data_IF_433250006142
#
_entry.id   IF_433250006142
#
_cell.length_a   1.000
_cell.length_b   1.000
_cell.length_c   1.000
_cell.angle_alpha   90.00
_cell.angle_beta   90.00
_cell.angle_gamma   90.00
#
_symmetry.space_group_name_H-M   'P 1'
#
loop_
_entity.id
_entity.type
_entity.pdbx_description
1 polymer ?
2 non-polymer ?
3 non-polymer ?
4 water ?
#
# COMPACT_ATOMS: atom_id res chain seq x y z
N UNK A 3 -4.34 23.50 0.77
CA UNK A 3 -5.52 22.77 1.21
C UNK A 3 -5.66 21.46 0.43
N UNK A 4 -6.42 20.53 0.98
CA UNK A 4 -6.71 19.27 0.31
C UNK A 4 -7.82 19.46 -0.73
N UNK A 5 -7.66 18.87 -1.91
CA UNK A 5 -8.69 18.95 -2.96
C UNK A 5 -9.33 17.60 -3.26
N UNK A 6 -10.48 17.62 -3.94
CA UNK A 6 -11.14 16.36 -4.29
C UNK A 6 -10.41 15.61 -5.40
N UNK A 7 -9.69 16.33 -6.26
CA UNK A 7 -8.85 15.66 -7.26
C UNK A 7 -7.72 14.87 -6.59
N UNK A 8 -7.01 15.48 -5.63
CA UNK A 8 -5.95 14.79 -4.88
C UNK A 8 -6.44 13.52 -4.21
N UNK A 9 -7.53 13.66 -3.46
CA UNK A 9 -8.25 12.53 -2.90
C UNK A 9 -8.51 11.45 -3.96
N UNK A 10 -9.01 11.88 -5.12
CA UNK A 10 -9.31 10.93 -6.20
C UNK A 10 -8.07 10.14 -6.67
N UNK A 11 -6.95 10.84 -6.90
CA UNK A 11 -5.70 10.15 -7.26
C UNK A 11 -5.25 9.16 -6.19
N UNK A 12 -5.27 9.59 -4.92
CA UNK A 12 -4.90 8.69 -3.82
C UNK A 12 -5.73 7.42 -3.88
N UNK A 13 -7.04 7.61 -3.99
CA UNK A 13 -7.96 6.48 -4.06
C UNK A 13 -7.65 5.53 -5.23
N UNK A 14 -7.27 6.10 -6.38
CA UNK A 14 -6.83 5.32 -7.54
C UNK A 14 -5.61 4.44 -7.24
N UNK A 15 -4.57 5.04 -6.68
CA UNK A 15 -3.37 4.28 -6.30
C UNK A 15 -3.69 3.13 -5.31
N UNK A 16 -4.36 3.48 -4.21
CA UNK A 16 -4.77 2.48 -3.22
C UNK A 16 -5.49 1.33 -3.90
N UNK A 17 -6.44 1.66 -4.78
CA UNK A 17 -7.24 0.62 -5.43
C UNK A 17 -6.37 -0.24 -6.38
N UNK A 18 -5.32 0.36 -6.94
CA UNK A 18 -4.37 -0.40 -7.75
C UNK A 18 -3.67 -1.47 -6.89
N UNK A 19 -3.44 -1.16 -5.62
CA UNK A 19 -2.97 -2.22 -4.70
C UNK A 19 -4.11 -3.12 -4.17
N UNK A 20 -5.21 -2.50 -3.74
CA UNK A 20 -6.33 -3.24 -3.15
C UNK A 20 -7.22 -3.80 -4.25
N UNK A 21 -6.88 -5.00 -4.72
CA UNK A 21 -7.52 -5.58 -5.91
C UNK A 21 -8.93 -6.12 -5.64
N UNK A 22 -9.11 -6.77 -4.48
CA UNK A 22 -10.39 -7.39 -4.14
C UNK A 22 -11.39 -6.40 -3.52
N UNK A 23 -10.92 -5.17 -3.30
CA UNK A 23 -11.76 -4.09 -2.81
C UNK A 23 -12.28 -4.19 -1.38
N UNK A 24 -11.56 -4.86 -0.49
CA UNK A 24 -12.04 -4.96 0.90
C UNK A 24 -11.44 -3.92 1.85
N UNK A 25 -10.73 -2.93 1.31
CA UNK A 25 -10.20 -1.84 2.12
C UNK A 25 -8.89 -2.07 2.88
N UNK A 26 -8.28 -3.24 2.75
CA UNK A 26 -6.99 -3.50 3.40
C UNK A 26 -6.02 -4.13 2.39
N UNK A 27 -4.72 -3.89 2.53
CA UNK A 27 -3.72 -4.45 1.60
C UNK A 27 -2.94 -5.62 2.23
N UNK A 28 -3.04 -6.80 1.63
CA UNK A 28 -2.42 -8.02 2.17
C UNK A 28 -1.01 -8.25 1.59
N UNK A 29 -0.28 -9.22 2.14
CA UNK A 29 1.01 -9.57 1.54
C UNK A 29 0.85 -10.05 0.09
N UNK A 30 -0.22 -10.77 -0.21
CA UNK A 30 -0.41 -11.26 -1.58
C UNK A 30 -0.62 -10.12 -2.62
N UNK A 31 -1.39 -9.10 -2.24
CA UNK A 31 -1.63 -7.97 -3.14
C UNK A 31 -0.33 -7.15 -3.38
N UNK A 32 0.39 -6.92 -2.27
CA UNK A 32 1.70 -6.29 -2.32
C UNK A 32 2.61 -7.05 -3.28
N UNK A 33 2.65 -8.37 -3.10
CA UNK A 33 3.39 -9.27 -3.96
C UNK A 33 3.10 -9.10 -5.44
N UNK A 34 1.81 -9.09 -5.79
CA UNK A 34 1.39 -8.86 -7.17
C UNK A 34 2.03 -7.59 -7.76
N UNK A 35 1.85 -6.47 -7.05
CA UNK A 35 2.42 -5.20 -7.52
C UNK A 35 3.96 -5.19 -7.61
N UNK A 36 4.63 -5.75 -6.61
CA UNK A 36 6.09 -5.74 -6.62
C UNK A 36 6.66 -6.61 -7.76
N UNK A 37 6.03 -7.75 -8.02
CA UNK A 37 6.44 -8.60 -9.12
C UNK A 37 6.22 -7.88 -10.47
N UNK A 38 5.11 -7.16 -10.62
CA UNK A 38 4.92 -6.38 -11.86
C UNK A 38 5.99 -5.31 -12.10
N UNK A 39 6.61 -4.82 -11.03
CA UNK A 39 7.74 -3.90 -11.14
C UNK A 39 9.07 -4.57 -11.53
N UNK A 40 9.12 -5.90 -11.50
CA UNK A 40 10.37 -6.60 -11.82
C UNK A 40 11.15 -7.20 -10.65
N UNK A 41 10.56 -7.17 -9.46
CA UNK A 41 11.20 -7.74 -8.27
C UNK A 41 10.62 -9.12 -7.99
N UNK A 42 11.25 -9.85 -7.08
CA UNK A 42 10.77 -11.18 -6.72
C UNK A 42 10.90 -11.45 -5.22
N UNK A 43 10.12 -10.72 -4.40
CA UNK A 43 10.24 -10.84 -2.95
C UNK A 43 9.62 -12.12 -2.37
N UNK A 44 10.20 -12.58 -1.27
CA UNK A 44 9.63 -13.69 -0.53
C UNK A 44 8.47 -13.17 0.32
N UNK A 45 7.63 -14.08 0.83
CA UNK A 45 6.52 -13.70 1.72
C UNK A 45 6.97 -12.89 2.95
N UNK A 46 8.09 -13.30 3.55
CA UNK A 46 8.60 -12.64 4.76
C UNK A 46 9.10 -11.22 4.50
N UNK A 47 9.73 -11.02 3.34
CA UNK A 47 10.20 -9.69 2.93
C UNK A 47 9.01 -8.74 2.71
N UNK A 48 7.94 -9.28 2.13
CA UNK A 48 6.67 -8.55 2.00
C UNK A 48 6.14 -8.18 3.39
N UNK A 49 6.24 -9.13 4.34
CA UNK A 49 5.77 -8.80 5.69
C UNK A 49 6.62 -7.71 6.38
N UNK A 50 7.95 -7.77 6.25
CA UNK A 50 8.83 -6.68 6.74
C UNK A 50 8.42 -5.31 6.16
N UNK A 51 8.10 -5.30 4.86
CA UNK A 51 7.61 -4.08 4.21
C UNK A 51 6.30 -3.55 4.84
N UNK A 52 5.36 -4.45 5.11
CA UNK A 52 4.16 -4.03 5.84
C UNK A 52 4.49 -3.50 7.24
N UNK A 53 5.37 -4.21 7.95
CA UNK A 53 5.73 -3.87 9.32
C UNK A 53 6.30 -2.46 9.46
N UNK A 54 7.03 -1.98 8.45
CA UNK A 54 7.49 -0.58 8.45
C UNK A 54 6.40 0.51 8.59
N UNK A 55 5.26 0.38 7.90
CA UNK A 55 4.23 1.42 7.95
C UNK A 55 2.97 1.03 8.72
N UNK A 56 2.99 -0.13 9.38
CA UNK A 56 1.81 -0.64 10.07
C UNK A 56 1.54 0.05 11.41
N UNK A 57 0.93 1.23 11.36
CA UNK A 57 0.82 2.10 12.54
C UNK A 57 -0.13 1.60 13.63
N UNK A 58 -1.10 0.76 13.29
CA UNK A 58 -1.99 0.23 14.33
C UNK A 58 -1.65 -1.21 14.76
N UNK A 59 -0.62 -1.78 14.15
CA UNK A 59 -0.13 -3.09 14.54
C UNK A 59 -1.03 -4.23 14.13
N UNK A 60 -1.98 -3.99 13.22
CA UNK A 60 -2.91 -5.06 12.85
C UNK A 60 -2.38 -6.04 11.79
N UNK A 61 -1.19 -5.78 11.25
CA UNK A 61 -0.56 -6.69 10.30
C UNK A 61 -0.81 -6.45 8.82
N UNK A 62 -1.72 -5.54 8.48
CA UNK A 62 -2.02 -5.19 7.08
C UNK A 62 -2.05 -3.67 6.87
N UNK A 63 -1.98 -3.20 5.62
CA UNK A 63 -1.96 -1.76 5.34
C UNK A 63 -3.36 -1.23 5.05
N UNK A 64 -3.79 -0.21 5.79
CA UNK A 64 -5.04 0.50 5.47
C UNK A 64 -4.76 1.80 4.71
N UNK A 65 -5.78 2.64 4.54
CA UNK A 65 -5.63 3.86 3.74
C UNK A 65 -4.65 4.93 4.29
N UNK A 66 -4.79 5.33 5.58
CA UNK A 66 -3.83 6.33 6.07
C UNK A 66 -2.36 5.86 6.06
N UNK A 67 -2.16 4.56 6.24
CA UNK A 67 -0.81 3.99 6.25
C UNK A 67 -0.20 4.05 4.84
N UNK A 68 -1.05 3.77 3.85
CA UNK A 68 -0.67 3.88 2.44
C UNK A 68 -0.27 5.32 2.10
N UNK A 69 -1.11 6.26 2.56
CA UNK A 69 -0.81 7.69 2.47
C UNK A 69 0.60 8.01 3.00
N UNK A 70 0.98 7.42 4.14
CA UNK A 70 2.38 7.55 4.61
C UNK A 70 3.41 7.05 3.58
N UNK A 71 3.17 5.86 3.01
CA UNK A 71 4.09 5.36 1.97
C UNK A 71 4.31 6.38 0.84
N UNK A 72 3.19 6.94 0.34
CA UNK A 72 3.27 7.88 -0.77
C UNK A 72 4.02 9.14 -0.37
N UNK A 73 3.75 9.59 0.86
CA UNK A 73 4.45 10.73 1.43
C UNK A 73 5.96 10.53 1.34
N UNK A 74 6.42 9.34 1.71
CA UNK A 74 7.86 9.10 1.66
C UNK A 74 8.44 8.99 0.23
N UNK A 75 7.72 8.34 -0.68
CA UNK A 75 8.19 8.29 -2.08
C UNK A 75 8.29 9.67 -2.75
N UNK A 76 7.28 10.53 -2.57
CA UNK A 76 7.27 11.82 -3.27
C UNK A 76 8.23 12.83 -2.65
N UNK A 77 8.18 12.92 -1.32
CA UNK A 77 9.03 13.85 -0.58
C UNK A 77 10.50 13.42 -0.56
X LIG B 1 -7.64 -6.11 -0.07
X LIG C 1 -2.43 -1.60 9.80
X LIG D 1 5.08 0.80 -7.49
X LIG D 1 5.58 1.62 -6.39
X LIG D 1 4.24 1.61 -8.54
X LIG D 1 3.13 2.20 -7.86
X LIG D 1 1.84 1.94 -8.47
X LIG D 1 1.26 3.20 -9.12
X LIG D 1 2.57 6.17 -6.50
X LIG D 1 2.44 5.55 -7.77
X LIG D 1 0.96 5.37 -8.05
X LIG D 1 0.59 3.96 -8.14
#
# INVERSE_FOLDING_TARGET
MDQLTEEQIAEFKEAFSLYDKDGDGTITTKELGTVMRSLGLNPTEAELQDMINEVDADGNGTIDFPEFLTMMARIMKY
CA CA
CA CA
PGE C1 O1 C2 O2 C3 C4 O4 C6 C5 O3
#
